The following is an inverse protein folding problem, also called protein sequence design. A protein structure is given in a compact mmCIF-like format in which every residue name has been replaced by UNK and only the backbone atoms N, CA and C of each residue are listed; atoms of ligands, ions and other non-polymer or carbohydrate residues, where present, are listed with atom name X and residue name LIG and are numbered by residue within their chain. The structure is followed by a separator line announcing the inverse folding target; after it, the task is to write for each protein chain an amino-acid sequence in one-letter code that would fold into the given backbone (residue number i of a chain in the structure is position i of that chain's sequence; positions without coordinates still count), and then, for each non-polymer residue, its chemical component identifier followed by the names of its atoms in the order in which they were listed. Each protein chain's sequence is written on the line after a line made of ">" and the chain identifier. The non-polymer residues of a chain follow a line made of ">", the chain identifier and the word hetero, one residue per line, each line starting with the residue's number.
data_IF_990870132575
#
_entry.id   IF_990870132575
#
_cell.length_a   1.000
_cell.length_b   1.000
_cell.length_c   1.000
_cell.angle_alpha   90.00
_cell.angle_beta   90.00
_cell.angle_gamma   90.00
#
_symmetry.space_group_name_H-M   'P 1'
#
loop_
_entity.id
_entity.type
_entity.pdbx_description
1 polymer ?
#
# COMPACT_ATOMS: atom_id res chain seq x y z
N UNK A 1 -65.87 -44.77 -61.52
CA UNK A 1 -64.37 -44.30 -61.65
C UNK A 1 -64.58 -42.67 -61.97
N UNK A 2 -63.40 -42.13 -60.86
CA UNK A 2 -62.60 -41.77 -60.52
C UNK A 2 -62.29 -40.66 -59.59
N UNK A 3 -62.31 -40.34 -58.43
CA UNK A 3 -61.70 -39.06 -57.72
C UNK A 3 -60.05 -38.74 -58.35
N UNK A 4 -59.52 -37.76 -58.35
CA UNK A 4 -58.23 -37.40 -58.33
C UNK A 4 -58.34 -35.64 -58.02
N UNK A 5 -58.41 -35.81 -56.61
CA UNK A 5 -58.04 -34.61 -56.03
C UNK A 5 -56.33 -34.55 -56.35
N UNK A 6 -56.00 -33.22 -56.83
CA UNK A 6 -53.98 -32.92 -57.20
C UNK A 6 -53.95 -32.09 -56.22
N UNK A 7 -52.67 -32.66 -55.50
CA UNK A 7 -51.75 -32.33 -54.46
C UNK A 7 -51.80 -30.55 -54.40
N UNK A 8 -52.01 -30.24 -53.08
CA UNK A 8 -52.05 -28.93 -53.07
C UNK A 8 -51.03 -28.34 -52.07
N UNK A 9 -49.74 -29.43 -52.27
CA UNK A 9 -48.52 -29.65 -51.25
C UNK A 9 -47.54 -28.66 -51.11
N UNK A 10 -47.48 -27.11 -51.56
CA UNK A 10 -47.01 -26.03 -52.24
C UNK A 10 -47.70 -24.83 -50.80
N UNK A 11 -48.83 -25.00 -50.67
CA UNK A 11 -49.33 -23.91 -49.39
C UNK A 11 -48.65 -24.25 -48.11
N UNK A 12 -48.69 -25.43 -48.00
CA UNK A 12 -48.26 -26.32 -46.60
C UNK A 12 -46.92 -25.54 -45.77
N UNK A 13 -45.69 -26.27 -46.95
CA UNK A 13 -44.22 -25.67 -47.01
C UNK A 13 -44.37 -24.50 -46.48
N UNK A 14 -44.67 -23.44 -47.20
CA UNK A 14 -44.79 -22.23 -46.96
C UNK A 14 -45.53 -21.84 -45.80
N UNK A 15 -46.29 -22.11 -45.12
CA UNK A 15 -46.69 -22.45 -44.01
C UNK A 15 -45.83 -22.53 -42.78
N UNK A 16 -45.67 -23.67 -42.74
CA UNK A 16 -44.71 -24.17 -41.91
C UNK A 16 -43.23 -23.34 -41.77
N UNK A 17 -42.70 -23.00 -43.28
CA UNK A 17 -41.52 -22.27 -42.99
C UNK A 17 -41.93 -20.93 -42.55
N UNK A 18 -43.29 -20.02 -42.75
CA UNK A 18 -43.56 -19.34 -42.02
C UNK A 18 -43.69 -19.00 -40.15
N UNK A 19 -43.79 -20.35 -39.90
CA UNK A 19 -44.10 -20.95 -38.50
C UNK A 19 -42.90 -20.98 -37.91
N UNK A 20 -41.97 -21.63 -38.48
CA UNK A 20 -40.59 -21.97 -38.27
C UNK A 20 -39.72 -20.69 -38.09
N UNK A 21 -39.87 -20.01 -39.17
CA UNK A 21 -39.43 -18.14 -38.54
C UNK A 21 -39.84 -17.62 -37.73
N UNK A 22 -41.16 -17.61 -37.54
CA UNK A 22 -41.87 -16.67 -36.51
C UNK A 22 -41.10 -17.30 -34.80
N UNK A 23 -41.25 -18.93 -34.63
CA UNK A 23 -40.65 -19.31 -33.70
C UNK A 23 -39.36 -18.83 -33.29
N UNK A 24 -38.50 -19.27 -34.55
CA UNK A 24 -36.56 -18.13 -34.36
C UNK A 24 -36.76 -17.13 -33.96
N UNK A 25 -37.85 -16.45 -34.66
CA UNK A 25 -38.05 -14.66 -34.33
C UNK A 25 -38.96 -14.24 -32.47
N UNK A 26 -39.35 -15.60 -31.86
CA UNK A 26 -39.75 -15.42 -30.65
C UNK A 26 -38.19 -15.78 -29.89
N UNK A 27 -37.26 -16.93 -30.25
CA UNK A 27 -35.93 -17.32 -29.96
C UNK A 27 -35.73 -16.40 -29.97
N UNK A 28 -35.24 -15.33 -30.62
CA UNK A 28 -34.55 -14.18 -30.79
C UNK A 28 -35.30 -12.99 -30.07
N UNK A 29 -36.05 -12.52 -29.69
CA UNK A 29 -36.56 -11.85 -28.93
C UNK A 29 -36.47 -12.11 -27.14
N UNK A 30 -36.61 -13.53 -27.28
CA UNK A 30 -36.26 -13.77 -25.86
C UNK A 30 -35.01 -14.05 -25.41
N UNK A 31 -33.90 -13.89 -26.54
CA UNK A 31 -32.28 -13.75 -26.03
C UNK A 31 -32.31 -12.40 -25.99
N UNK A 32 -32.76 -11.39 -26.66
CA UNK A 32 -32.68 -10.14 -26.91
C UNK A 32 -33.14 -9.84 -25.46
N UNK A 33 -34.59 -10.43 -24.72
CA UNK A 33 -34.76 -9.51 -23.23
C UNK A 33 -33.90 -10.42 -22.43
N UNK A 34 -33.34 -11.91 -22.55
CA UNK A 34 -32.28 -12.03 -21.74
C UNK A 34 -31.00 -10.78 -21.50
N UNK A 35 -30.69 -11.15 -22.62
CA UNK A 35 -29.42 -10.12 -22.91
C UNK A 35 -29.52 -8.69 -21.95
N UNK A 36 -30.69 -8.26 -22.60
CA UNK A 36 -31.10 -6.62 -22.07
C UNK A 36 -31.02 -7.16 -20.02
N UNK A 37 -31.22 -8.04 -19.58
CA UNK A 37 -31.66 -8.82 -18.66
C UNK A 37 -30.35 -8.57 -17.85
N UNK A 38 -29.57 -9.36 -18.35
CA UNK A 38 -28.18 -9.66 -17.91
C UNK A 38 -27.63 -8.44 -18.01
N UNK A 39 -27.51 -7.79 -19.13
CA UNK A 39 -26.85 -6.38 -19.11
C UNK A 39 -27.32 -5.40 -17.74
N UNK A 40 -28.63 -5.56 -17.71
CA UNK A 40 -28.96 -4.35 -16.54
C UNK A 40 -28.20 -4.72 -15.37
N UNK A 41 -28.89 -6.45 -15.12
CA UNK A 41 -27.99 -6.88 -13.83
C UNK A 41 -26.63 -6.58 -13.69
N UNK A 42 -25.92 -6.78 -14.73
CA UNK A 42 -24.26 -6.41 -14.82
C UNK A 42 -24.23 -4.93 -14.65
N UNK A 43 -24.39 -4.00 -14.89
CA UNK A 43 -24.65 -2.38 -14.83
C UNK A 43 -24.98 -2.20 -13.22
N UNK A 44 -26.13 -2.61 -12.90
CA UNK A 44 -26.56 -2.64 -11.52
C UNK A 44 -25.50 -3.00 -10.18
N UNK A 45 -24.73 -4.32 -10.95
CA UNK A 45 -23.82 -5.00 -9.80
C UNK A 45 -22.03 -3.98 -9.75
N UNK A 46 -21.94 -3.41 -11.03
CA UNK A 46 -20.88 -2.37 -11.44
C UNK A 46 -21.32 -1.09 -10.44
N UNK A 47 -21.95 -0.44 -10.84
CA UNK A 47 -22.80 0.85 -10.25
C UNK A 47 -22.70 0.72 -8.41
N UNK A 48 -22.77 -0.54 -7.91
CA UNK A 48 -23.01 -1.33 -6.87
C UNK A 48 -21.73 -1.40 -6.05
N UNK A 49 -20.59 -1.75 -6.71
CA UNK A 49 -19.28 -2.15 -6.93
C UNK A 49 -18.43 -0.54 -6.91
N UNK A 50 -19.22 0.24 -7.49
CA UNK A 50 -18.42 1.77 -8.09
C UNK A 50 -18.89 2.37 -6.63
N UNK A 51 -19.89 2.70 -6.11
CA UNK A 51 -20.86 2.78 -4.60
C UNK A 51 -19.96 2.45 -3.54
N UNK A 52 -19.27 1.08 -3.37
CA UNK A 52 -19.24 0.69 -2.43
C UNK A 52 -17.72 1.25 -1.97
N UNK A 53 -17.68 1.72 -0.71
CA UNK A 53 -15.90 1.94 -0.51
C UNK A 53 -15.21 0.76 -0.93
N UNK A 54 -14.00 1.15 -1.26
CA UNK A 54 -12.76 0.16 -1.77
C UNK A 54 -12.59 -1.02 0.04
N UNK A 55 -12.66 0.20 0.92
CA UNK A 55 -12.24 -0.88 1.96
C UNK A 55 -13.53 -1.77 3.07
N UNK A 56 -15.21 -2.08 2.02
CA UNK A 56 -16.08 -2.68 2.85
C UNK A 56 -15.79 -3.86 2.94
N UNK A 57 -15.58 -4.88 2.45
CA UNK A 57 -15.11 -5.93 2.35
C UNK A 57 -14.05 -6.66 3.71
N UNK A 58 -12.93 -5.68 4.10
CA UNK A 58 -12.01 -5.66 4.72
C UNK A 58 -12.95 -4.99 6.26
N UNK A 59 -13.74 -4.32 6.17
CA UNK A 59 -14.30 -3.80 7.14
C UNK A 59 -15.48 -4.88 7.65
N UNK A 60 -16.13 -5.15 7.10
CA UNK A 60 -16.90 -6.58 6.96
C UNK A 60 -16.08 -7.88 7.82
N UNK A 61 -14.88 -7.82 7.34
CA UNK A 61 -14.25 -9.37 7.89
C UNK A 61 -13.46 -9.01 9.37
N UNK A 62 -13.01 -7.50 9.32
CA UNK A 62 -12.76 -6.93 10.58
C UNK A 62 -13.85 -7.22 11.68
N UNK A 63 -14.82 -6.81 11.62
CA UNK A 63 -16.34 -7.09 12.07
C UNK A 63 -16.65 -8.21 12.58
N UNK A 64 -16.72 -8.78 11.90
CA UNK A 64 -16.50 -10.96 12.40
C UNK A 64 -15.56 -11.54 12.84
N UNK A 65 -14.53 -10.87 12.85
CA UNK A 65 -13.22 -11.63 13.66
C UNK A 65 -13.55 -10.92 15.19
N UNK A 66 -14.01 -9.29 14.91
CA UNK A 66 -13.77 -8.86 16.82
C UNK A 66 -15.03 -9.86 17.23
N UNK A 67 -16.17 -9.85 16.48
CA UNK A 67 -17.34 -10.50 17.04
C UNK A 67 -16.66 -12.17 17.76
N UNK A 68 -16.14 -12.41 16.40
CA UNK A 68 -15.71 -14.02 16.94
C UNK A 68 -14.21 -13.88 17.93
N UNK A 69 -13.76 -12.91 18.40
CA UNK A 69 -12.90 -12.90 19.27
C UNK A 69 -13.40 -12.33 21.13
N UNK A 70 -14.81 -11.48 20.84
CA UNK A 70 -15.50 -11.35 21.90
C UNK A 70 -16.32 -12.85 22.16
N UNK A 71 -16.40 -13.26 21.32
CA UNK A 71 -17.21 -15.05 21.74
C UNK A 71 -16.38 -16.07 22.53
N UNK A 72 -14.96 -16.15 21.91
CA UNK A 72 -13.89 -16.58 22.71
C UNK A 72 -13.67 -16.28 24.38
N UNK A 73 -13.26 -14.90 24.35
CA UNK A 73 -13.25 -13.57 25.56
C UNK A 73 -13.74 -14.41 26.60
N UNK A 74 -15.51 -14.28 25.90
CA UNK A 74 -16.41 -14.95 27.06
C UNK A 74 -16.28 -16.23 27.16
N UNK A 75 -16.24 -17.45 26.55
CA UNK A 75 -16.14 -18.45 26.95
C UNK A 75 -14.92 -18.93 27.71
N UNK A 76 -13.71 -18.12 27.63
CA UNK A 76 -12.57 -17.92 28.07
C UNK A 76 -12.86 -17.50 29.74
N UNK A 77 -13.70 -16.21 29.89
CA UNK A 77 -14.29 -16.02 30.89
C UNK A 77 -15.05 -16.78 31.79
N UNK A 78 -15.84 -17.25 31.03
CA UNK A 78 -17.17 -19.01 31.89
C UNK A 78 -16.20 -20.10 32.36
N UNK A 79 -15.11 -19.87 31.50
CA UNK A 79 -13.95 -20.83 31.99
C UNK A 79 -12.95 -20.80 33.33
N UNK A 80 -12.97 -19.48 33.30
CA UNK A 80 -11.98 -19.18 34.70
C UNK A 80 -10.52 -18.71 33.94
N UNK A 81 -10.54 -18.83 32.37
CA UNK A 81 -9.02 -18.56 32.11
C UNK A 81 -8.92 -17.23 31.93
N UNK A 82 -8.04 -16.50 31.81
CA UNK A 82 -7.43 -15.53 31.44
C UNK A 82 -7.37 -15.65 29.59
N UNK A 83 -7.85 -14.90 28.99
CA UNK A 83 -8.06 -15.19 27.48
C UNK A 83 -6.75 -14.57 27.13
N UNK A 84 -6.02 -13.65 27.68
CA UNK A 84 -4.98 -13.01 27.17
C UNK A 84 -3.63 -13.77 27.19
N UNK A 85 -4.14 -14.53 28.37
CA UNK A 85 -2.43 -15.63 28.65
C UNK A 85 -2.73 -16.70 27.50
N UNK A 86 -3.99 -17.04 27.37
CA UNK A 86 -4.50 -18.43 26.30
C UNK A 86 -3.98 -17.96 24.72
N UNK A 87 -4.50 -16.72 25.00
CA UNK A 87 -4.34 -16.00 23.02
C UNK A 87 -2.41 -16.12 22.85
N UNK A 88 -1.77 -16.00 23.84
CA UNK A 88 -0.31 -15.80 24.31
C UNK A 88 0.47 -17.34 24.15
N UNK A 89 -0.02 -18.23 24.93
CA UNK A 89 -0.13 -19.80 24.46
C UNK A 89 0.37 -20.45 23.13
N UNK A 90 -0.69 -20.02 22.12
CA UNK A 90 -0.89 -20.39 20.92
C UNK A 90 0.34 -19.35 20.08
N UNK A 91 0.85 -18.76 20.32
CA UNK A 91 1.96 -17.70 19.56
C UNK A 91 3.44 -18.82 20.14
N UNK A 92 3.47 -18.93 18.82
CA UNK A 92 5.16 -19.42 18.82
C UNK A 92 6.16 -18.56 18.72
N UNK A 93 7.29 -18.92 19.52
CA UNK A 93 8.73 -17.58 19.85
C UNK A 93 9.13 -16.98 18.19
N UNK A 94 9.08 -18.07 17.32
CA UNK A 94 9.30 -17.53 16.04
C UNK A 94 8.31 -16.45 14.82
N UNK A 95 6.80 -16.95 16.04
CA UNK A 95 5.91 -15.69 15.22
C UNK A 95 5.98 -14.38 16.03
N UNK A 96 5.99 -14.86 17.65
CA UNK A 96 6.68 -12.95 17.88
C UNK A 96 7.41 -12.45 18.10
N UNK A 97 8.77 -13.44 17.34
CA UNK A 97 9.80 -12.27 17.00
C UNK A 97 9.34 -11.91 15.57
N UNK A 98 8.53 -12.33 14.86
CA UNK A 98 7.76 -12.04 13.35
C UNK A 98 6.98 -10.82 13.48
N UNK A 99 6.13 -10.41 14.79
CA UNK A 99 5.43 -9.60 15.04
C UNK A 99 6.07 -8.63 15.82
N UNK A 100 7.32 -8.79 16.34
CA UNK A 100 7.72 -7.69 17.24
C UNK A 100 8.95 -6.79 16.06
N UNK A 101 9.15 -7.45 14.88
CA UNK A 101 9.88 -6.90 14.34
C UNK A 101 9.11 -6.10 13.05
N UNK A 102 7.66 -6.87 13.03
CA UNK A 102 6.75 -6.10 12.14
C UNK A 102 6.48 -4.79 12.69
N UNK A 103 6.31 -4.89 14.34
CA UNK A 103 5.76 -3.60 15.26
C UNK A 103 6.75 -2.72 15.10
N UNK A 104 8.06 -3.06 15.39
CA UNK A 104 9.23 -1.93 14.90
C UNK A 104 9.56 -1.45 13.57
N UNK A 105 8.98 -2.18 12.83
CA UNK A 105 9.27 -1.55 11.06
C UNK A 105 8.17 -0.59 11.25
N UNK A 106 6.77 -0.20 11.72
CA UNK A 106 5.64 0.00 11.73
C UNK A 106 5.51 1.43 12.51
N UNK A 107 6.29 1.60 13.53
CA UNK A 107 6.30 2.35 15.02
C UNK A 107 6.83 3.22 14.31
N UNK A 108 7.73 3.60 13.73
CA UNK A 108 8.40 4.96 13.07
C UNK A 108 8.44 5.34 11.17
N UNK A 109 7.39 5.01 10.39
CA UNK A 109 7.53 5.55 8.94
C UNK A 109 7.23 6.96 8.28
N UNK A 110 8.13 6.63 7.60
CA UNK A 110 8.55 7.98 6.84
C UNK A 110 7.01 8.60 6.17
N UNK A 111 6.57 9.33 6.94
CA UNK A 111 5.62 10.66 6.64
C UNK A 111 6.01 11.68 5.68
N UNK A 112 7.19 11.38 4.59
CA UNK A 112 7.02 12.36 3.51
C UNK A 112 8.07 13.51 4.17
N UNK A 113 8.54 14.43 3.00
CA UNK A 113 9.42 15.69 3.59
C UNK A 113 8.06 16.91 3.91
N UNK A 114 8.13 17.20 4.62
CA UNK A 114 6.94 18.66 5.35
C UNK A 114 8.09 19.61 5.45
N UNK A 115 9.05 19.57 5.94
CA UNK A 115 9.84 21.12 6.11
C UNK A 115 11.26 20.85 6.65
N UNK A 116 12.32 21.43 6.34
CA UNK A 116 13.82 20.96 6.78
C UNK A 116 13.75 20.45 8.11
N UNK A 117 13.32 21.48 9.06
CA UNK A 117 13.28 22.02 10.16
C UNK A 117 12.83 20.04 10.82
N UNK A 118 11.47 19.70 10.57
CA UNK A 118 11.42 18.58 10.53
C UNK A 118 11.76 17.36 10.23
N UNK A 119 12.59 17.15 9.27
CA UNK A 119 13.38 16.48 8.56
C UNK A 119 14.57 16.50 9.46
N UNK A 120 15.72 17.40 9.94
CA UNK A 120 16.71 17.77 10.86
C UNK A 120 16.31 17.24 12.41
N UNK A 121 15.46 17.40 12.97
CA UNK A 121 15.00 17.14 13.68
C UNK A 121 14.69 15.40 13.91
N UNK A 122 14.17 14.92 12.89
CA UNK A 122 14.05 13.09 12.99
C UNK A 122 15.01 12.72 12.89
N UNK A 123 16.41 13.13 12.19
CA UNK A 123 17.67 12.78 11.79
C UNK A 123 18.55 12.61 13.43
N UNK A 124 17.99 13.87 14.01
CA UNK A 124 18.88 13.66 15.05
C UNK A 124 18.48 13.17 16.31
N UNK A 125 17.29 13.08 16.17
CA UNK A 125 16.68 12.10 17.26
C UNK A 125 17.03 10.67 17.12
N UNK A 126 16.70 9.98 15.79
CA UNK A 126 17.68 9.37 15.34
C UNK A 126 19.04 8.59 15.40
N UNK A 127 19.99 9.87 15.85
CA UNK A 127 21.67 10.29 16.33
C UNK A 127 21.51 9.85 17.32
N UNK A 128 20.33 10.61 18.15
CA UNK A 128 21.10 10.97 19.64
C UNK A 128 19.96 8.83 20.48
N UNK A 129 19.59 8.81 19.61
CA UNK A 129 18.93 7.11 19.62
C UNK A 129 19.84 5.96 19.67
N UNK A 130 21.15 6.07 18.47
CA UNK A 130 22.22 5.65 18.21
C UNK A 130 23.47 6.05 19.24
N UNK A 131 23.42 6.90 20.17
CA UNK A 131 24.49 6.75 20.40
C UNK A 131 23.98 6.72 22.12
N UNK A 132 25.10 5.53 22.39
CA UNK A 132 25.74 4.88 23.91
C UNK A 132 26.35 5.64 24.33
N UNK A 133 25.97 6.29 25.11
CA UNK A 133 26.77 6.90 26.59
C UNK A 133 27.43 6.24 26.93
N UNK A 134 28.92 6.13 27.30
CA UNK A 134 30.15 5.30 28.29
C UNK A 134 29.68 6.09 29.79
N UNK A 135 29.05 5.17 30.79
CA UNK A 135 28.84 5.29 32.26
C UNK A 135 29.64 6.01 33.11
N UNK A 136 31.33 4.98 32.73
CA UNK A 136 32.03 5.33 33.61
C UNK A 136 33.32 6.60 33.47
N UNK A 137 33.45 6.46 31.77
CA UNK A 137 33.89 7.97 31.31
C UNK A 137 33.25 9.23 31.62
N UNK A 138 32.06 9.34 32.04
CA UNK A 138 30.92 9.56 32.40
C UNK A 138 31.49 9.92 33.96
N UNK A 139 31.79 8.92 35.21
CA UNK A 139 31.93 9.01 36.15
C UNK A 139 33.04 9.59 36.24
N UNK A 140 34.09 9.30 35.55
CA UNK A 140 35.46 9.83 35.78
C UNK A 140 35.50 11.28 35.59
N UNK A 141 34.80 11.64 34.71
CA UNK A 141 35.00 13.26 34.39
C UNK A 141 34.02 13.75 35.70
N UNK A 142 32.84 13.88 35.84
CA UNK A 142 32.42 14.03 37.30
C UNK A 142 33.02 14.18 38.17
N UNK A 143 33.86 13.38 38.65
CA UNK A 143 34.96 12.94 39.78
C UNK A 143 36.08 14.06 39.78
N UNK A 144 36.79 14.21 38.55
CA UNK A 144 37.72 15.21 38.10
C UNK A 144 37.17 17.40 37.97
N UNK A 145 35.92 17.22 37.86
CA UNK A 145 35.36 18.52 37.56
C UNK A 145 34.98 18.53 38.55
N UNK A 146 34.25 17.99 39.21
CA UNK A 146 33.60 18.49 40.86
C UNK A 146 32.26 19.11 40.60
N UNK A 147 32.24 20.41 40.79
CA UNK A 147 31.25 21.27 40.97
C UNK A 147 31.12 22.13 39.50
N UNK A 148 32.14 22.11 39.08
CA UNK A 148 32.35 22.79 38.03
C UNK A 148 31.79 21.57 36.32
N UNK A 149 31.41 20.14 37.24
CA UNK A 149 30.91 19.13 35.91
C UNK A 149 29.59 20.13 35.70
N UNK A 150 28.65 20.79 36.36
CA UNK A 150 27.12 21.24 36.00
C UNK A 150 27.50 22.56 36.48
N UNK A 151 27.71 23.14 34.68
CA UNK A 151 27.94 24.74 34.14
C UNK A 151 26.65 24.84 34.34
N UNK A 152 26.54 26.36 34.91
CA UNK A 152 25.54 27.40 34.60
C UNK A 152 25.83 28.72 33.29
N UNK A 153 24.91 29.09 32.80
CA UNK A 153 25.49 29.92 31.60
C UNK A 153 26.40 30.99 32.02
N UNK A 154 26.67 31.53 33.11
CA UNK A 154 27.72 32.30 33.84
C UNK A 154 29.14 31.70 34.20
N UNK A 155 29.21 30.13 34.08
CA UNK A 155 30.46 29.17 34.59
C UNK A 155 31.30 29.10 32.89
N UNK A 156 32.45 29.94 33.04
CA UNK A 156 33.42 29.72 31.61
C UNK A 156 34.60 28.34 32.04
N UNK A 157 33.93 27.61 30.88
CA UNK A 157 34.72 26.25 30.84
C UNK A 157 34.82 25.94 29.57
N UNK A 158 35.52 26.77 28.85
CA UNK A 158 36.17 27.20 27.48
C UNK A 158 37.65 26.40 27.23
N UNK A 159 37.91 25.73 26.68
CA UNK A 159 39.23 25.14 26.13
C UNK A 159 40.34 24.37 26.95
N UNK A 160 39.33 24.14 28.13
CA UNK A 160 40.30 23.37 29.49
C UNK A 160 39.94 21.59 28.96
N UNK A 161 38.96 21.19 28.13
CA UNK A 161 38.43 19.77 27.53
C UNK A 161 39.35 19.92 26.22
N UNK A 162 40.04 18.66 26.71
CA UNK A 162 40.83 17.78 25.73
C UNK A 162 40.53 16.50 25.14
N UNK A 163 39.97 16.31 24.01
CA UNK A 163 38.79 15.11 23.55
C UNK A 163 39.95 13.68 23.79
N UNK A 164 39.94 12.48 24.09
CA UNK A 164 40.88 11.32 23.84
C UNK A 164 40.58 11.34 22.18
N UNK A 165 41.69 10.83 21.63
CA UNK A 165 42.08 10.22 20.24
C UNK A 165 40.37 9.31 20.02
N UNK A 166 39.82 8.39 20.78
CA UNK A 166 39.22 7.46 20.54
C UNK A 166 37.99 8.22 20.29
N UNK A 167 37.55 9.08 21.44
CA UNK A 167 35.97 10.17 20.98
C UNK A 167 36.15 10.62 19.39
N UNK A 168 37.64 10.96 19.08
CA UNK A 168 37.62 11.56 18.32
C UNK A 168 37.31 10.42 16.65
N UNK A 169 37.83 9.43 16.91
CA UNK A 169 37.58 8.23 15.88
C UNK A 169 36.25 7.85 15.64
N UNK A 170 35.82 7.85 17.29
CA UNK A 170 34.23 7.51 17.06
C UNK A 170 33.51 8.77 16.84
N UNK A 171 33.70 9.95 16.74
CA UNK A 171 32.96 11.23 16.15
C UNK A 171 33.26 11.09 14.47
N UNK A 172 34.50 10.66 13.85
CA UNK A 172 34.50 10.31 12.80
C UNK A 172 33.93 9.28 11.95
N UNK A 173 34.03 8.38 12.49
CA UNK A 173 33.21 7.24 12.10
C UNK A 173 31.66 7.35 12.07
N UNK A 174 31.23 8.35 13.09
CA UNK A 174 29.67 8.78 12.78
C UNK A 174 29.59 9.53 11.63
N UNK A 175 30.27 10.60 11.42
CA UNK A 175 29.66 11.62 10.12
C UNK A 175 29.90 10.74 9.06
N UNK A 176 30.96 9.61 8.54
CA UNK A 176 31.40 9.30 7.54
C UNK A 176 29.96 8.19 7.27
N UNK A 177 28.94 7.95 8.50
CA UNK A 177 28.09 7.22 8.14
C UNK A 177 27.10 8.05 7.91
N UNK A 178 26.86 9.18 8.70
CA UNK A 178 25.73 10.17 8.10
C UNK A 178 25.50 10.42 6.69
N UNK A 179 27.03 10.26 6.49
CA UNK A 179 27.21 11.00 4.53
C UNK A 179 27.03 9.77 3.46
N UNK A 180 27.01 8.25 4.19
CA UNK A 180 26.76 7.31 3.15
C UNK A 180 25.59 7.09 3.59
N UNK A 181 24.54 7.67 4.64
CA UNK A 181 22.93 7.47 4.77
C UNK A 181 23.01 8.20 3.49
N UNK A 182 23.38 9.80 3.64
CA UNK A 182 22.55 11.00 2.91
C UNK A 182 22.96 10.46 1.87
N UNK A 183 24.48 9.74 1.11
CA UNK A 183 24.07 9.15 -0.17
C UNK A 183 23.23 8.68 -0.72
N UNK A 184 22.32 7.62 0.02
CA UNK A 184 21.78 6.59 -0.47
C UNK A 184 20.78 6.97 -0.28
N UNK A 185 20.09 8.19 0.22
CA UNK A 185 18.75 8.70 0.22
C UNK A 185 17.96 8.61 -0.57
N UNK A 186 18.78 9.00 -2.19
CA UNK A 186 17.94 9.09 -3.28
C UNK A 186 18.17 7.67 -4.22
N UNK A 187 17.18 6.41 -4.10
CA UNK A 187 17.67 5.01 -4.29
C UNK A 187 16.74 5.34 -6.20
N UNK A 188 18.00 4.70 -7.18
CA UNK A 188 17.94 4.78 -8.70
C UNK A 188 16.57 3.35 -8.33
N UNK A 189 15.38 3.63 -9.19
CA UNK A 189 14.42 2.64 -9.86
C UNK A 189 15.09 1.97 -10.84
N UNK A 190 14.90 0.29 -10.69
CA UNK A 190 15.38 -0.38 -11.87
C UNK A 190 14.90 -0.04 -13.16
N UNK A 191 15.49 0.34 -13.96
CA UNK A 191 15.43 -0.17 -15.71
C UNK A 191 14.18 -0.59 -15.90
N UNK A 192 13.33 -0.58 -16.40
CA UNK A 192 12.17 -1.98 -16.94
C UNK A 192 12.44 -1.50 -18.55
N UNK A 193 13.28 -2.47 -19.42
CA UNK A 193 13.93 -2.66 -20.77
C UNK A 193 12.36 -2.61 -21.27
N UNK A 194 11.18 -3.18 -20.95
CA UNK A 194 9.99 -3.64 -21.67
C UNK A 194 8.69 -2.14 -21.47
N UNK A 195 8.96 -1.09 -20.78
CA UNK A 195 8.59 0.00 -21.00
C UNK A 195 8.35 0.59 -22.22
N UNK A 196 7.31 1.09 -22.66
CA UNK A 196 7.52 2.20 -23.74
C UNK A 196 8.20 2.96 -23.44
N UNK A 197 8.80 3.54 -24.15
CA UNK A 197 10.07 4.50 -24.53
C UNK A 197 9.79 5.96 -25.11
N UNK A 198 8.96 6.94 -24.17
CA UNK A 198 8.46 8.01 -24.29
C UNK A 198 9.52 9.01 -24.84
N UNK A 199 11.05 8.32 -24.35
CA UNK A 199 12.07 9.70 -24.16
C UNK A 199 13.20 9.58 -25.74
N UNK A 200 13.85 10.77 -25.70
CA UNK A 200 14.92 10.42 -26.65
C UNK A 200 16.50 10.58 -26.05
N UNK A 201 16.49 10.96 -24.97
CA UNK A 201 17.49 11.50 -23.68
C UNK A 201 17.22 11.23 -22.80
N UNK A 202 18.18 11.00 -21.65
CA UNK A 202 17.77 10.75 -20.38
C UNK A 202 17.58 12.05 -19.81
N UNK A 203 17.76 13.30 -19.82
CA UNK A 203 17.47 14.52 -19.38
C UNK A 203 15.58 14.59 -19.93
N UNK A 204 15.24 13.95 -20.70
CA UNK A 204 13.99 13.93 -21.46
C UNK A 204 12.88 12.95 -20.48
N UNK A 205 14.02 12.25 -20.57
CA UNK A 205 13.25 10.87 -19.46
C UNK A 205 12.62 11.13 -18.21
N UNK A 206 13.61 12.66 -17.33
CA UNK A 206 13.53 13.19 -16.38
C UNK A 206 12.78 14.16 -16.60
N UNK A 207 12.32 14.87 -17.61
CA UNK A 207 11.66 15.90 -17.61
C UNK A 207 10.31 15.38 -17.73
N UNK A 208 10.10 14.05 -18.62
CA UNK A 208 8.53 13.17 -18.97
C UNK A 208 8.28 12.51 -17.30
N UNK A 209 9.25 12.24 -17.06
CA UNK A 209 8.75 11.58 -15.52
C UNK A 209 8.28 12.59 -14.13
N UNK A 210 8.52 13.50 -14.42
CA UNK A 210 8.10 14.69 -13.75
C UNK A 210 7.03 14.70 -14.28
N UNK A 211 6.43 15.27 -15.53
CA UNK A 211 5.35 15.43 -15.90
C UNK A 211 3.83 14.69 -15.84
N UNK A 212 4.65 13.57 -15.62
CA UNK A 212 3.50 12.07 -15.38
C UNK A 212 3.48 12.31 -13.75
N UNK A 213 4.70 12.88 -12.85
CA UNK A 213 4.06 13.25 -11.60
C UNK A 213 3.05 13.89 -11.14
N UNK A 214 2.70 15.35 -11.94
CA UNK A 214 2.42 16.61 -12.33
C UNK A 214 0.78 16.10 -12.92
N UNK A 215 0.65 15.50 -13.57
CA UNK A 215 -0.17 15.49 -14.63
C UNK A 215 -1.01 13.88 -15.00
N UNK A 216 -0.06 13.51 -14.88
CA UNK A 216 -0.34 11.75 -14.89
C UNK A 216 -1.56 11.67 -14.18
N UNK A 217 -2.01 12.14 -13.01
CA UNK A 217 -3.50 11.67 -12.43
C UNK A 217 -4.76 12.44 -13.83
N UNK A 218 -4.59 13.88 -14.17
CA UNK A 218 -5.30 14.24 -14.94
C UNK A 218 -5.55 14.01 -16.27
N UNK A 219 -4.47 13.56 -17.01
CA UNK A 219 -4.23 12.96 -18.26
C UNK A 219 -4.60 11.44 -18.28
N UNK A 220 -4.73 10.87 -17.58
CA UNK A 220 -5.19 8.99 -17.48
C UNK A 220 -5.87 8.91 -18.83
N UNK A 221 -7.03 9.14 -18.59
CA UNK A 221 -8.51 9.09 -19.61
C UNK A 221 -7.52 9.42 -21.03
N UNK A 222 -7.22 10.91 -21.04
CA UNK A 222 -6.35 10.51 -22.65
C UNK A 222 -5.23 10.18 -23.07
N UNK A 223 -4.86 9.51 -22.38
CA UNK A 223 -3.48 7.97 -22.47
C UNK A 223 -4.22 6.97 -22.68
N UNK A 224 -5.13 6.38 -21.77
CA UNK A 224 -6.55 5.61 -22.00
C UNK A 224 -6.53 5.36 -23.83
N UNK A 225 -7.36 6.52 -23.83
CA UNK A 225 -7.87 6.83 -25.31
C UNK A 225 -7.37 7.14 -26.41
N UNK A 226 -6.04 7.30 -26.01
CA UNK A 226 -4.33 6.88 -27.32
C UNK A 226 -4.22 5.51 -27.61
N UNK A 227 -4.17 5.01 -26.04
CA UNK A 227 -3.64 3.35 -26.06
C UNK A 227 -4.55 2.46 -27.01
N UNK A 228 -6.06 2.74 -26.62
CA UNK A 228 -7.43 2.36 -27.27
C UNK A 228 -6.96 2.67 -28.87
N UNK A 229 -6.46 3.17 -29.72
CA UNK A 229 -6.54 3.76 -30.77
C UNK A 229 -7.62 4.70 -31.40
N UNK A 230 -8.29 5.34 -30.21
CA UNK A 230 -9.43 6.22 -30.73
C UNK A 230 -9.32 7.79 -29.98
N UNK A 231 -9.14 8.33 -31.20
CA UNK A 231 -9.03 9.79 -30.93
C UNK A 231 -10.76 10.29 -30.50
N UNK A 232 -10.92 10.88 -29.60
CA UNK A 232 -11.81 11.50 -29.38
C UNK A 232 -12.91 10.91 -30.27
#
# INVERSE_FOLDING_TARGET
>A
MSETAGPSMSGDKALSDKAARMERLRALHMKKSEASKLNHREVVEEDREAKLPKNFEEEQYWAQYALDEDKKAAQAREEGCDYNMEKLRGVSAMEADRLDRAKKRKRNPDQGFSSFEAATARQYNSLVDQMKPDMEDYEAKKEKMGEAFFPTADTMIHGTHKDSPQALERLAKATYQIAAKREKFSRRRKFDPDADIDFINERNQRFNKKLERFYGDYTKETKLNLERGTAL
#
